data_IF_054048771652
#
_entry.id   IF_054048771652
#
_cell.length_a   1.000
_cell.length_b   1.000
_cell.length_c   1.000
_cell.angle_alpha   90.00
_cell.angle_beta   90.00
_cell.angle_gamma   90.00
#
_symmetry.space_group_name_H-M   'P 1'
#
loop_
_entity.id
_entity.type
_entity.pdbx_description
1 polymer ?
#
# COMPACT_ATOMS: atom_id res chain seq x y z
N UNK A 1 20.63 25.54 4.96
CA UNK A 1 19.38 24.84 5.27
C UNK A 1 19.04 23.91 4.44
N UNK A 2 18.51 22.58 4.62
CA UNK A 2 17.83 21.50 4.27
C UNK A 2 17.04 22.13 2.98
N UNK A 3 17.09 21.63 1.83
CA UNK A 3 16.18 22.14 0.12
C UNK A 3 15.06 21.14 0.32
N UNK A 4 14.39 21.72 0.05
CA UNK A 4 12.66 20.90 -0.27
C UNK A 4 12.80 20.58 -1.57
N UNK A 5 12.87 18.91 -1.77
CA UNK A 5 12.59 18.43 -3.20
C UNK A 5 11.40 18.20 -3.61
N UNK A 6 10.87 17.91 -4.59
CA UNK A 6 9.42 17.77 -5.39
C UNK A 6 9.18 16.13 -5.22
N UNK A 7 8.16 15.85 -4.55
CA UNK A 7 7.53 14.60 -4.72
C UNK A 7 6.79 14.00 -6.01
N UNK A 8 6.00 14.93 -6.30
CA UNK A 8 5.26 14.93 -7.86
C UNK A 8 6.00 13.88 -8.77
N UNK A 9 7.01 13.72 -9.12
CA UNK A 9 7.70 12.66 -9.72
C UNK A 9 7.31 11.04 -9.18
N UNK A 10 8.28 11.22 -8.24
CA UNK A 10 7.63 9.84 -7.23
C UNK A 10 6.49 9.36 -6.66
N UNK A 11 5.77 10.28 -7.11
CA UNK A 11 4.15 9.72 -6.19
C UNK A 11 3.18 9.49 -7.43
N UNK A 12 4.07 9.83 -8.53
CA UNK A 12 2.93 9.35 -9.65
C UNK A 12 3.65 7.98 -9.84
N UNK A 13 4.98 7.84 -10.19
CA UNK A 13 4.86 6.17 -10.53
C UNK A 13 4.21 5.42 -8.93
N UNK A 14 4.63 5.85 -7.91
CA UNK A 14 4.52 4.89 -6.75
C UNK A 14 2.42 4.64 -7.15
N UNK A 15 2.12 5.85 -7.26
CA UNK A 15 0.22 5.72 -7.43
C UNK A 15 -0.13 4.99 -9.06
N UNK A 16 1.00 4.87 -9.72
CA UNK A 16 0.87 3.85 -10.86
C UNK A 16 0.86 2.27 -10.73
N UNK A 17 2.07 1.89 -9.84
CA UNK A 17 2.90 0.99 -9.29
C UNK A 17 1.05 -0.01 -8.23
N UNK A 18 0.64 0.88 -7.32
CA UNK A 18 0.17 0.56 -6.78
C UNK A 18 -1.83 0.24 -7.42
N UNK A 19 -1.76 1.32 -8.89
CA UNK A 19 -2.85 1.53 -9.42
C UNK A 19 -3.21 -0.05 -10.12
N UNK A 20 -1.70 -0.59 -11.07
CA UNK A 20 -1.54 -1.71 -10.98
C UNK A 20 -1.79 -3.39 -10.44
N UNK A 21 -1.25 -2.70 -8.86
CA UNK A 21 -1.68 -3.56 -8.02
C UNK A 21 -2.89 -4.02 -7.92
N UNK A 22 -3.47 -3.17 -7.37
CA UNK A 22 -5.46 -2.87 -7.63
C UNK A 22 -5.78 -3.82 -8.62
N UNK A 23 -5.42 -3.63 -9.88
CA UNK A 23 -5.51 -3.96 -11.27
C UNK A 23 -5.66 -5.71 -11.66
N UNK A 24 -4.78 -5.52 -10.82
CA UNK A 24 -4.08 -7.34 -11.04
C UNK A 24 -4.47 -7.83 -9.90
N UNK A 25 -4.90 -7.19 -8.23
CA UNK A 25 -5.75 -7.69 -7.61
C UNK A 25 -7.59 -7.84 -7.75
N UNK A 26 -7.90 -7.04 -9.24
CA UNK A 26 -9.19 -7.08 -9.63
C UNK A 26 -9.53 -8.74 -10.69
N UNK A 27 -8.24 -9.05 -11.27
CA UNK A 27 -8.25 -10.17 -11.92
C UNK A 27 -8.33 -11.13 -11.36
N UNK A 28 -7.02 -11.30 -10.19
CA UNK A 28 -7.35 -12.27 -9.44
C UNK A 28 -8.78 -12.81 -8.77
N UNK A 29 -9.14 -11.41 -7.81
CA UNK A 29 -10.69 -11.74 -7.70
C UNK A 29 -11.79 -12.86 -8.69
N UNK A 30 -11.38 -12.40 -9.89
CA UNK A 30 -12.40 -12.87 -11.48
C UNK A 30 -11.77 -14.67 -11.36
N UNK A 31 -10.30 -14.63 -11.28
CA UNK A 31 -10.08 -16.13 -11.61
C UNK A 31 -10.47 -16.94 -10.67
N UNK A 32 -10.34 -16.60 -9.36
CA UNK A 32 -10.26 -17.18 -8.17
C UNK A 32 -12.00 -17.61 -8.07
N UNK A 33 -13.39 -16.37 -8.80
CA UNK A 33 -14.52 -17.30 -8.73
C UNK A 33 -14.82 -17.77 -9.61
N UNK A 34 -13.88 -17.67 -11.21
CA UNK A 34 -14.44 -18.93 -12.40
C UNK A 34 -13.39 -20.30 -12.06
N UNK A 35 -12.29 -20.38 -10.86
CA UNK A 35 -12.13 -21.60 -10.49
C UNK A 35 -12.97 -22.10 -9.64
N UNK A 36 -13.78 -21.37 -8.75
CA UNK A 36 -15.07 -21.90 -8.15
C UNK A 36 -15.93 -22.50 -8.85
N UNK A 37 -16.17 -21.55 -9.79
CA UNK A 37 -17.39 -22.17 -10.73
C UNK A 37 -16.90 -23.58 -11.68
N UNK A 38 -15.64 -23.50 -11.80
CA UNK A 38 -14.95 -24.36 -12.62
C UNK A 38 -14.98 -26.39 -11.64
N UNK A 39 -14.50 -25.81 -10.34
CA UNK A 39 -14.98 -27.05 -9.47
C UNK A 39 -16.06 -27.56 -9.11
N UNK A 40 -17.05 -27.06 -9.25
CA UNK A 40 -18.53 -27.51 -9.62
C UNK A 40 -18.83 -27.63 -10.97
N UNK A 41 -18.47 -27.90 -11.79
CA UNK A 41 -18.85 -28.02 -13.51
C UNK A 41 -17.98 -29.26 -13.51
N UNK A 42 -17.14 -29.44 -12.80
CA UNK A 42 -15.97 -30.91 -12.99
C UNK A 42 -16.88 -31.75 -12.20
N UNK A 43 -17.52 -31.36 -11.33
CA UNK A 43 -18.14 -32.34 -10.17
C UNK A 43 -19.78 -32.72 -10.88
N UNK A 44 -20.39 -32.14 -11.59
CA UNK A 44 -21.72 -31.82 -12.47
C UNK A 44 -20.94 -32.76 -13.71
N UNK A 45 -19.99 -33.17 -14.13
CA UNK A 45 -19.40 -33.80 -15.44
C UNK A 45 -19.75 -32.84 -16.49
N UNK A 46 -20.38 -31.31 -16.22
CA UNK A 46 -20.01 -29.91 -17.37
C UNK A 46 -19.06 -29.50 -17.90
N UNK A 47 -17.50 -29.87 -17.07
CA UNK A 47 -16.26 -29.75 -16.82
C UNK A 47 -15.46 -30.54 -17.10
N UNK A 48 -13.94 -30.38 -17.71
CA UNK A 48 -12.94 -31.60 -17.50
C UNK A 48 -11.77 -31.14 -17.00
N UNK A 49 -11.04 -32.23 -16.34
CA UNK A 49 -10.11 -31.86 -15.16
C UNK A 49 -8.97 -31.16 -16.27
N UNK A 50 -9.02 -31.12 -17.45
CA UNK A 50 -8.03 -30.55 -18.55
C UNK A 50 -8.07 -29.14 -18.12
N UNK A 51 -9.67 -28.60 -18.66
CA UNK A 51 -10.48 -26.99 -18.28
C UNK A 51 -9.47 -26.40 -16.65
N UNK A 52 -9.66 -27.26 -15.53
CA UNK A 52 -9.31 -26.52 -14.12
C UNK A 52 -7.83 -26.70 -14.06
N UNK A 53 -6.71 -27.42 -14.95
CA UNK A 53 -4.92 -27.85 -14.94
C UNK A 53 -4.58 -26.45 -15.61
N UNK A 54 -5.79 -25.69 -16.58
CA UNK A 54 -5.58 -24.35 -17.46
C UNK A 54 -5.35 -23.46 -16.75
N UNK A 55 -6.75 -23.13 -15.73
CA UNK A 55 -7.09 -22.37 -14.57
C UNK A 55 -6.13 -22.43 -13.98
N UNK A 56 -5.49 -23.73 -13.16
CA UNK A 56 -4.70 -23.48 -11.77
C UNK A 56 -3.12 -22.66 -12.81
N UNK A 57 -2.79 -23.11 -14.12
CA UNK A 57 -1.55 -22.45 -14.49
C UNK A 57 -1.62 -21.01 -14.51
N UNK A 58 -2.54 -20.63 -15.34
CA UNK A 58 -3.27 -19.00 -15.02
C UNK A 58 -3.15 -18.29 -13.61
N UNK A 59 -4.25 -19.23 -12.56
CA UNK A 59 -3.92 -18.56 -11.25
C UNK A 59 -2.12 -18.20 -10.39
N UNK A 60 -1.17 -19.38 -11.02
CA UNK A 60 -0.05 -19.13 -10.74
C UNK A 60 0.53 -18.26 -11.08
N UNK A 61 0.45 -18.13 -12.94
CA UNK A 61 1.23 -17.05 -13.28
C UNK A 61 0.83 -15.44 -12.54
N UNK A 62 -0.84 -15.18 -12.26
CA UNK A 62 -1.07 -14.50 -11.59
C UNK A 62 -0.71 -13.94 -10.23
N UNK A 63 -0.50 -15.55 -9.74
CA UNK A 63 0.21 -15.16 -8.37
C UNK A 63 1.60 -14.50 -8.38
N UNK A 64 2.65 -14.90 -9.39
CA UNK A 64 3.37 -14.32 -9.93
C UNK A 64 3.33 -12.82 -10.15
N UNK A 65 2.67 -12.32 -10.84
CA UNK A 65 2.69 -10.75 -11.83
C UNK A 65 2.29 -10.06 -10.10
N UNK A 66 1.01 -10.42 -9.73
CA UNK A 66 0.84 -9.81 -8.25
C UNK A 66 2.24 -9.84 -7.23
N UNK A 67 2.71 -10.80 -6.64
CA UNK A 67 4.33 -11.07 -6.17
C UNK A 67 4.96 -9.52 -6.78
N UNK A 68 5.38 -9.77 -8.03
CA UNK A 68 6.27 -9.06 -8.71
C UNK A 68 5.97 -7.70 -8.52
N UNK A 69 4.54 -7.34 -9.05
CA UNK A 69 3.50 -5.73 -8.46
C UNK A 69 3.93 -5.10 -7.28
N UNK A 70 3.49 -5.96 -6.56
CA UNK A 70 4.01 -5.90 -4.61
C UNK A 70 5.13 -5.48 -4.34
N UNK A 71 5.94 -5.78 -5.37
CA UNK A 71 7.82 -5.92 -4.98
C UNK A 71 7.96 -4.33 -5.54
N UNK A 72 7.56 -4.16 -6.58
CA UNK A 72 7.64 -2.82 -7.44
C UNK A 72 7.18 -1.32 -6.57
N UNK A 73 6.05 -1.73 -6.29
CA UNK A 73 4.98 -0.88 -5.49
C UNK A 73 5.39 -0.65 -4.22
N UNK A 74 6.25 -1.93 -3.30
CA UNK A 74 7.01 -1.45 -2.06
C UNK A 74 8.32 -0.11 -2.52
N UNK A 75 8.79 -0.96 -3.00
CA UNK A 75 10.61 -0.02 -3.31
C UNK A 75 9.88 0.96 -3.81
N UNK A 76 8.85 1.29 -4.63
CA UNK A 76 8.13 2.83 -4.99
C UNK A 76 7.85 3.36 -4.28
N UNK A 77 6.87 3.10 -3.25
CA UNK A 77 6.68 3.50 -2.26
C UNK A 77 7.18 3.64 -1.12
N UNK A 78 8.38 2.98 -0.93
CA UNK A 78 9.11 3.28 0.50
C UNK A 78 10.79 4.70 -0.53
N UNK A 79 10.75 4.56 -1.55
CA UNK A 79 11.57 5.97 -2.21
C UNK A 79 10.94 7.00 -1.89
N UNK A 80 9.89 7.24 -2.41
CA UNK A 80 8.69 8.27 -1.69
C UNK A 80 8.33 8.61 -0.73
N UNK A 81 8.67 7.43 0.24
CA UNK A 81 8.58 7.41 1.71
C UNK A 81 9.14 8.02 2.62
N UNK A 82 10.56 8.14 2.27
CA UNK A 82 12.12 7.91 2.61
C UNK A 82 12.01 9.69 2.08
N UNK A 83 11.08 10.00 1.03
CA UNK A 83 11.83 11.42 0.61
C UNK A 83 10.25 12.49 1.31
N UNK A 84 9.32 11.67 1.61
CA UNK A 84 8.61 12.82 2.08
C UNK A 84 8.95 12.67 3.18
N UNK A 85 9.45 12.14 4.05
CA UNK A 85 9.99 12.03 5.62
C UNK A 85 11.74 13.13 5.61
N UNK A 86 12.08 12.90 4.55
CA UNK A 86 13.07 13.94 5.06
C UNK A 86 13.02 15.35 4.16
N UNK A 87 11.69 15.77 3.43
CA UNK A 87 11.10 16.55 2.81
C UNK A 87 10.91 17.60 4.51
N UNK A 88 10.49 16.49 5.14
CA UNK A 88 9.98 17.28 6.83
C UNK A 88 10.67 18.62 7.55
N UNK A 89 12.26 18.51 7.54
CA UNK A 89 12.80 19.62 8.12
C UNK A 89 13.12 20.61 7.13
N UNK A 90 13.34 20.51 5.59
CA UNK A 90 12.57 22.03 4.57
C UNK A 90 12.14 22.60 5.01
N UNK A 91 10.35 21.67 5.16
CA UNK A 91 9.11 22.13 5.63
C UNK A 91 9.37 22.95 6.92
N UNK A 92 10.09 23.29 7.93
CA UNK A 92 9.83 23.52 9.08
C UNK A 92 9.56 22.88 10.24
N UNK A 93 9.43 21.37 9.86
CA UNK A 93 9.19 20.34 11.12
C UNK A 93 10.86 20.70 11.96
N UNK A 94 10.12 20.55 13.31
CA UNK A 94 11.05 20.64 14.57
C UNK A 94 11.15 18.80 15.15
N UNK A 95 12.54 19.36 15.95
CA UNK A 95 12.55 17.80 16.87
C UNK A 95 12.25 16.60 16.01
N UNK A 96 12.32 16.07 14.73
CA UNK A 96 12.01 14.92 14.21
C UNK A 96 12.82 13.67 14.80
N UNK A 97 11.83 12.61 15.40
CA UNK A 97 12.13 11.75 16.06
C UNK A 97 13.45 10.74 15.53
N UNK A 98 13.52 10.91 14.49
CA UNK A 98 15.05 9.99 13.74
C UNK A 98 15.15 10.15 12.43
N UNK A 99 16.03 9.91 11.81
CA UNK A 99 16.67 10.15 10.57
C UNK A 99 15.60 9.40 9.17
N UNK A 100 15.88 10.03 8.14
CA UNK A 100 15.39 9.89 7.02
C UNK A 100 15.42 7.95 6.58
N UNK A 101 16.98 7.70 6.85
CA UNK A 101 16.89 6.37 6.77
C UNK A 101 16.42 4.77 7.73
N UNK A 102 15.98 5.76 8.83
CA UNK A 102 14.59 4.43 10.38
C UNK A 102 13.61 4.88 9.15
N UNK A 103 13.28 5.67 8.74
CA UNK A 103 11.34 6.09 8.02
C UNK A 103 11.84 4.93 7.22
N UNK A 104 12.43 4.49 6.33
CA UNK A 104 12.72 2.61 5.86
C UNK A 104 12.91 1.75 7.00
N UNK A 105 13.59 1.53 7.04
CA UNK A 105 14.80 1.16 7.79
C UNK A 105 13.45 0.03 8.99
N UNK A 106 12.35 0.70 9.37
CA UNK A 106 11.59 0.19 10.44
C UNK A 106 10.23 -0.60 9.61
N UNK A 107 10.47 -0.52 8.35
CA UNK A 107 9.84 -1.38 7.57
C UNK A 107 10.37 -3.04 7.68
N UNK A 108 11.47 -3.22 7.62
CA UNK A 108 12.64 -4.39 8.01
C UNK A 108 12.85 -5.28 9.12
N UNK A 109 12.73 -4.19 10.31
CA UNK A 109 12.66 -5.15 11.37
C UNK A 109 11.37 -5.63 12.10
N UNK A 110 11.39 -7.33 12.28
CA UNK A 110 10.48 -7.43 12.68
C UNK A 110 10.04 -6.84 14.00
N UNK A 111 8.67 -7.18 14.37
CA UNK A 111 7.45 -6.48 15.29
C UNK A 111 7.51 -5.23 14.90
N UNK A 112 8.69 -4.24 14.74
CA UNK A 112 8.89 -2.90 15.04
C UNK A 112 8.25 -2.48 13.74
N UNK A 113 8.28 -3.21 12.57
CA UNK A 113 6.93 -2.81 11.58
C UNK A 113 5.55 -3.18 11.56
N UNK A 114 5.15 -3.52 12.44
CA UNK A 114 3.65 -3.45 12.71
C UNK A 114 3.77 -2.15 13.10
N UNK A 115 4.12 -1.38 14.12
CA UNK A 115 3.72 0.04 14.12
C UNK A 115 4.57 0.87 13.98
N UNK A 116 6.03 0.52 13.86
CA UNK A 116 6.61 2.15 13.62
C UNK A 116 6.24 2.91 12.14
N UNK A 117 6.02 2.15 11.56
CA UNK A 117 5.84 2.71 9.86
C UNK A 117 4.39 3.35 9.58
N UNK A 118 3.53 2.96 10.39
CA UNK A 118 2.61 4.10 11.08
C UNK A 118 2.61 5.29 11.83
N UNK A 119 3.26 5.11 12.82
CA UNK A 119 3.82 6.19 13.20
C UNK A 119 4.68 7.19 12.54
N UNK A 120 5.32 6.47 11.35
CA UNK A 120 6.34 7.74 10.63
C UNK A 120 5.49 7.97 9.36
N UNK A 121 4.02 7.35 9.30
CA UNK A 121 3.16 8.11 8.41
C UNK A 121 2.89 8.82 8.78
N UNK A 122 1.75 8.65 10.05
CA UNK A 122 1.45 9.97 10.74
C UNK A 122 2.47 11.16 10.70
N UNK A 123 3.61 11.16 11.37
CA UNK A 123 4.70 12.08 11.44
C UNK A 123 4.70 13.19 9.83
N UNK A 124 4.37 12.28 8.87
CA UNK A 124 4.78 12.94 7.71
C UNK A 124 3.23 13.28 7.03
N UNK A 125 2.30 12.96 7.85
CA UNK A 125 0.75 13.77 6.95
C UNK A 125 0.68 14.89 8.52
N UNK A 126 0.83 14.51 9.36
CA UNK A 126 1.18 16.07 10.41
C UNK A 126 1.90 16.92 10.04
N UNK A 127 3.17 16.74 9.73
CA UNK A 127 4.24 17.41 9.47
C UNK A 127 4.07 18.20 8.21
N UNK A 128 3.37 17.63 7.09
CA UNK A 128 3.21 17.91 6.02
C UNK A 128 1.91 19.09 6.05
N UNK A 129 1.44 19.40 6.79
CA UNK A 129 -0.32 20.21 6.59
C UNK A 129 0.61 21.43 5.96
N UNK A 130 0.00 22.06 5.59
CA UNK A 130 -0.02 23.87 4.98
C UNK A 130 -0.59 24.62 6.10
N UNK A 131 -1.26 24.40 7.05
CA UNK A 131 -1.79 25.65 7.99
C UNK A 131 -1.33 25.35 9.16
N UNK A 132 -0.24 24.25 9.53
CA UNK A 132 0.35 24.00 10.91
C UNK A 132 1.02 24.87 11.03
N UNK A 133 1.54 25.78 12.70
CA UNK A 133 2.50 26.37 12.93
C UNK A 133 3.84 25.79 12.93
N UNK A 134 4.97 26.32 12.90
CA UNK A 134 6.14 25.33 13.14
C UNK A 134 6.20 24.89 14.83
N UNK A 135 6.52 23.60 14.89
CA UNK A 135 6.66 22.85 16.41
C UNK A 135 4.95 22.65 16.46
N UNK A 136 3.76 22.98 15.94
CA UNK A 136 2.76 22.57 16.03
C UNK A 136 2.21 20.74 15.91
N UNK A 137 2.88 20.67 14.76
CA UNK A 137 2.69 19.53 14.26
C UNK A 137 2.54 17.97 15.30
N UNK A 138 3.61 17.99 16.26
CA UNK A 138 3.18 16.68 17.09
C UNK A 138 2.34 16.88 18.11
N UNK A 139 1.48 17.90 18.31
CA UNK A 139 0.15 17.80 18.57
C UNK A 139 -0.92 17.45 18.52
N UNK A 140 -1.03 17.22 17.28
CA UNK A 140 -1.97 16.81 16.27
C UNK A 140 -2.38 15.53 16.10
N UNK A 141 -3.85 14.78 16.29
CA UNK A 141 -4.34 13.74 16.63
C UNK A 141 -4.03 13.00 15.41
N UNK A 142 -3.88 11.78 15.44
CA UNK A 142 -3.64 10.38 14.34
C UNK A 142 -4.51 10.83 13.64
N UNK A 143 -4.22 11.00 11.78
CA UNK A 143 -5.04 11.17 11.10
C UNK A 143 -5.63 9.71 10.50
N UNK A 144 -7.22 9.79 10.18
CA UNK A 144 -8.25 8.57 10.63
C UNK A 144 -7.57 8.21 9.47
N UNK A 145 -7.49 8.50 7.96
CA UNK A 145 -7.00 8.25 6.96
C UNK A 145 -5.46 7.33 7.05
N UNK A 146 -4.24 7.44 7.77
CA UNK A 146 -3.28 6.38 7.71
C UNK A 146 -3.49 5.65 9.01
N UNK A 147 -4.23 5.75 10.31
CA UNK A 147 -5.00 4.32 10.96
C UNK A 147 -5.81 3.49 9.76
N UNK A 148 -6.77 3.85 9.10
CA UNK A 148 -7.59 3.04 8.27
C UNK A 148 -6.36 2.23 7.06
N UNK A 149 -5.76 2.95 6.51
CA UNK A 149 -4.65 2.82 5.85
C UNK A 149 -4.13 1.28 6.22
N UNK A 150 -3.49 2.15 7.37
CA UNK A 150 -2.67 0.94 7.99
C UNK A 150 -2.85 -0.18 8.33
N UNK A 151 -4.10 -0.65 9.48
CA UNK A 151 -5.10 -1.52 9.65
C UNK A 151 -5.25 -2.36 8.79
N UNK A 152 -6.11 -1.72 7.22
CA UNK A 152 -6.69 -2.53 6.27
C UNK A 152 -5.43 -3.24 5.61
N UNK A 153 -4.08 -2.62 5.71
CA UNK A 153 -2.71 -3.46 5.17
C UNK A 153 -2.64 -4.57 5.84
N UNK A 154 -2.40 -4.23 7.13
CA UNK A 154 -2.23 -5.22 8.43
C UNK A 154 -3.01 -6.53 8.11
N UNK A 155 -4.21 -6.19 8.28
CA UNK A 155 -5.45 -7.62 7.96
C UNK A 155 -5.39 -8.04 6.70
N UNK A 156 -5.17 -7.05 5.44
CA UNK A 156 -5.43 -7.99 4.48
C UNK A 156 -4.08 -8.99 4.08
N UNK A 157 -3.04 -8.38 4.21
CA UNK A 157 -1.34 -9.14 4.59
C UNK A 157 -1.93 -10.42 5.20
N UNK A 158 -2.38 -10.73 6.95
CA UNK A 158 -2.42 -11.36 7.73
C UNK A 158 -3.89 -12.30 6.91
N UNK A 159 -4.85 -12.18 6.14
CA UNK A 159 -5.83 -12.90 5.82
C UNK A 159 -5.75 -13.56 4.82
N UNK A 160 -4.90 -12.76 3.50
CA UNK A 160 -4.34 -13.29 2.67
C UNK A 160 -3.00 -15.15 2.87
N UNK A 161 -2.11 -14.02 4.18
CA UNK A 161 -1.67 -15.77 5.13
C UNK A 161 -2.24 -16.52 5.11
N UNK A 162 -3.56 -16.62 5.83
CA UNK A 162 -4.60 -17.49 6.17
C UNK A 162 -5.04 -18.12 5.26
N UNK A 163 -5.08 -17.67 4.34
CA UNK A 163 -5.88 -17.88 3.07
C UNK A 163 -4.69 -18.60 2.01
N UNK A 164 -3.79 -18.68 2.04
CA UNK A 164 -2.67 -19.59 1.51
C UNK A 164 -2.57 -20.53 2.28
N UNK A 165 -1.89 -20.66 3.54
CA UNK A 165 -2.21 -21.46 4.45
C UNK A 165 -2.69 -22.67 4.10
N UNK A 166 -4.51 -22.52 4.54
CA UNK A 166 -5.76 -23.07 3.96
C UNK A 166 -5.75 -23.70 2.88
N UNK A 167 -5.69 -22.86 1.65
CA UNK A 167 -5.03 -23.71 0.41
C UNK A 167 -3.74 -24.80 0.02
N UNK A 168 -2.87 -24.07 0.72
CA UNK A 168 -1.04 -25.37 0.84
C UNK A 168 -1.89 -26.51 1.98
N UNK A 169 -2.62 -26.36 2.39
CA UNK A 169 -3.30 -27.42 3.67
C UNK A 169 -4.28 -28.56 3.00
N UNK A 170 -5.19 -27.63 1.91
CA UNK A 170 -6.22 -28.50 1.77
C UNK A 170 -6.18 -29.42 0.81
N UNK A 171 -7.11 -30.76 1.76
CA UNK A 171 -6.92 -32.44 1.10
C UNK A 171 -8.39 -32.10 0.23
N UNK A 172 -9.35 -31.78 0.51
CA UNK A 172 -10.92 -32.02 0.11
C UNK A 172 -11.51 -30.95 -0.15
N UNK A 173 -12.64 -31.02 -0.88
CA UNK A 173 -13.46 -29.81 -1.60
C UNK A 173 -13.69 -28.64 -0.62
N UNK A 174 -14.35 -28.81 0.69
CA UNK A 174 -14.33 -27.74 1.55
C UNK A 174 -13.41 -27.54 2.12
N UNK A 175 -12.66 -27.88 2.52
CA UNK A 175 -10.88 -27.18 2.96
C UNK A 175 -10.99 -26.03 1.71
N UNK A 176 -11.00 -26.59 0.53
CA UNK A 176 -10.58 -25.59 -0.61
C UNK A 176 -11.82 -24.80 -0.46
N UNK A 177 -12.67 -24.73 -0.93
CA UNK A 177 -14.27 -23.73 -0.76
C UNK A 177 -13.66 -22.81 0.58
N UNK A 178 -13.10 -22.92 2.06
CA UNK A 178 -12.76 -22.05 2.90
C UNK A 178 -11.68 -21.16 2.61
N UNK A 179 -10.95 -21.75 2.09
CA UNK A 179 -9.29 -21.23 1.42
C UNK A 179 -10.04 -20.07 0.34
N UNK A 180 -10.85 -20.63 -0.42
CA UNK A 180 -11.23 -19.55 -1.51
C UNK A 180 -12.16 -18.78 -0.98
N UNK A 181 -13.11 -18.48 -0.38
CA UNK A 181 -13.64 -17.22 0.56
C UNK A 181 -12.65 -16.56 0.94
N UNK A 182 -11.70 -17.04 2.31
CA UNK A 182 -10.70 -15.90 2.73
C UNK A 182 -10.12 -15.41 1.73
N UNK A 183 -9.41 -15.77 0.79
CA UNK A 183 -8.43 -15.17 -0.31
C UNK A 183 -9.57 -14.32 -1.12
N UNK A 184 -11.21 -14.35 -1.38
CA UNK A 184 -11.45 -13.28 -1.80
C UNK A 184 -11.38 -12.05 -1.07
N UNK A 185 -11.71 -12.65 0.21
CA UNK A 185 -11.51 -11.77 1.31
C UNK A 185 -10.08 -10.71 1.56
N UNK A 186 -9.10 -11.51 1.48
CA UNK A 186 -8.21 -10.86 1.49
C UNK A 186 -7.87 -10.05 0.10
N UNK A 187 -8.07 -9.96 -0.85
CA UNK A 187 -8.01 -10.01 -2.18
C UNK A 187 -8.78 -7.85 -1.97
N UNK A 188 -10.26 -8.19 -1.47
CA UNK A 188 -11.26 -6.93 -1.50
C UNK A 188 -10.25 -6.14 -0.30
N UNK A 189 -9.69 -6.67 0.94
CA UNK A 189 -8.50 -5.79 2.22
C UNK A 189 -7.69 -5.44 1.37
N UNK A 190 -6.88 -6.15 -0.07
CA UNK A 190 -5.96 -5.68 -0.45
C UNK A 190 -6.21 -4.38 -1.14
N UNK A 191 -7.14 -4.69 -1.99
CA UNK A 191 -7.79 -3.19 -2.78
C UNK A 191 -7.97 -1.85 -2.11
N UNK A 192 -8.88 -2.13 -1.09
CA UNK A 192 -9.46 -1.34 -0.17
C UNK A 192 -8.29 -0.67 0.61
N UNK A 193 -6.92 -1.53 0.96
CA UNK A 193 -5.54 -0.92 1.61
C UNK A 193 -4.99 -0.07 0.57
N UNK A 194 -4.90 -0.71 -0.95
CA UNK A 194 -3.80 0.36 -1.80
C UNK A 194 -4.73 1.57 -2.50
N UNK A 195 -5.98 1.53 -2.37
CA UNK A 195 -6.89 2.88 -2.50
C UNK A 195 -6.84 3.69 -1.70
N UNK A 196 -6.59 3.46 -0.33
CA UNK A 196 -6.19 4.14 0.89
C UNK A 196 -4.78 4.64 0.62
N UNK A 197 -3.72 3.78 0.08
CA UNK A 197 -2.54 4.45 -0.32
C UNK A 197 -2.30 5.30 -1.23
N UNK A 198 -2.88 5.07 -1.96
CA UNK A 198 -3.04 5.80 -3.35
C UNK A 198 -3.50 7.40 -2.54
N UNK A 199 -4.37 7.22 -1.80
CA UNK A 199 -5.44 8.55 -1.25
C UNK A 199 -3.84 9.00 -0.53
N UNK A 200 -3.66 8.17 0.39
CA UNK A 200 -2.22 8.68 1.24
C UNK A 200 -1.15 9.28 0.74
N UNK A 201 -0.77 9.20 -0.84
CA UNK A 201 0.61 9.05 -1.09
C UNK A 201 0.21 10.81 -1.81
N UNK A 202 -1.09 10.72 -2.95
CA UNK A 202 -1.59 12.11 -3.14
C UNK A 202 -1.86 13.20 -2.61
N UNK A 203 -2.66 13.36 -1.19
CA UNK A 203 -3.19 14.17 -0.61
C UNK A 203 -1.95 14.73 0.24
N UNK A 204 -0.95 13.81 0.75
CA UNK A 204 0.11 13.96 1.17
C UNK A 204 1.28 14.57 0.47
N UNK A 205 1.57 14.58 -0.99
CA UNK A 205 2.55 15.04 -2.05
C UNK A 205 1.51 16.25 -1.99
N UNK A 206 0.44 16.61 -2.32
CA UNK A 206 -0.47 18.12 -2.37
C UNK A 206 -0.17 18.80 -1.47
N UNK A 207 -0.20 18.49 -0.20
CA UNK A 207 0.18 18.65 0.78
C UNK A 207 1.93 19.52 1.20
N UNK A 208 2.57 19.18 0.65
CA UNK A 208 3.93 19.24 1.13
C UNK A 208 4.19 20.22 0.22
N UNK A 209 4.11 20.20 -1.75
CA UNK A 209 3.75 21.12 -2.29
C UNK A 209 3.26 22.23 -2.24
N UNK A 210 2.50 22.13 -1.73
CA UNK A 210 1.61 23.26 -1.18
C UNK A 210 2.54 24.52 0.37
N UNK A 211 2.92 23.73 1.10
CA UNK A 211 3.77 24.29 2.05
C UNK A 211 4.78 24.54 1.45
N UNK A 212 5.11 23.78 0.67
CA UNK A 212 7.03 24.16 0.22
C UNK A 212 6.55 25.65 -0.62
N UNK A 213 5.40 26.02 -1.17
CA UNK A 213 5.16 26.66 -2.25
C UNK A 213 5.07 27.95 -1.07
N UNK A 214 4.51 27.94 -0.30
CA UNK A 214 4.00 29.16 1.25
C UNK A 214 5.33 29.51 1.05
N UNK A 215 6.12 28.90 1.58
CA UNK A 215 7.91 29.10 2.42
C UNK A 215 8.62 29.93 1.28
N UNK A 216 8.67 29.73 0.01
CA UNK A 216 9.48 30.82 -0.97
C UNK A 216 8.80 32.30 -0.96
N UNK A 217 9.82 33.57 -0.60
CA UNK A 217 8.87 34.65 -0.90
C UNK A 217 8.33 34.70 -1.94
N UNK A 218 7.77 35.53 -2.73
CA UNK A 218 7.79 36.18 -3.57
C UNK A 218 8.69 36.58 -4.53
N UNK A 219 8.92 35.70 -5.30
CA UNK A 219 9.91 36.22 -6.52
C UNK A 219 10.00 37.89 -6.89
N UNK A 220 11.21 38.40 -6.41
CA UNK A 220 10.87 40.30 -6.66
C UNK A 220 10.96 40.19 -8.00
N UNK A 221 9.99 40.37 -8.57
CA UNK A 221 9.79 40.31 -10.51
C UNK A 221 11.19 41.57 -10.24
N UNK A 222 12.27 41.99 -10.94
CA UNK A 222 13.18 42.51 -11.22
C UNK A 222 12.49 43.11 -12.79
N UNK A 223 11.89 44.67 -12.04
CA UNK A 223 11.70 45.29 -13.03
C UNK A 223 12.96 45.94 -14.41
#
# INVERSE_FOLDING_TARGET
>A
MPSFLPLVGRAHWTKRALLASIGLSLVALVADFQQWTLTKRVATGEATLGELRTNDSLQAFISLAQLAALIAAGILFLCWFHRAYANLKALGAEDLPHGPGWAVGYWFVPIVNLVRPATVACDIWNASDPTADAGSWRRRKQPSLIIGWWLTFLLSGLVGRVGTSLWNGASDPDRLRQAAVVLLVADVLTIAAGVLAVVFVGETTTRQEARASRQQPPTTATA
#
